data_IF_386278446483
#
_entry.id   IF_386278446483
#
_cell.length_a   1.000
_cell.length_b   1.000
_cell.length_c   1.000
_cell.angle_alpha   90.00
_cell.angle_beta   90.00
_cell.angle_gamma   90.00
#
_symmetry.space_group_name_H-M   'P 1'
#
loop_
_entity.id
_entity.type
_entity.pdbx_description
1 polymer ?
#
# COMPACT_ATOMS: atom_id res chain seq x y z
N UNK A 1 4.85 -11.58 -4.48
CA UNK A 1 3.98 -10.63 -3.35
C UNK A 1 3.95 -12.25 -2.03
N UNK A 2 4.54 -11.25 -1.03
CA UNK A 2 5.13 -11.75 0.23
C UNK A 2 3.72 -11.10 0.94
N UNK A 3 2.97 -12.15 1.39
CA UNK A 3 1.87 -11.74 3.15
C UNK A 3 2.70 -12.71 3.95
N UNK A 4 3.38 -12.53 4.62
CA UNK A 4 3.86 -13.56 6.43
C UNK A 4 3.26 -12.52 7.06
N UNK A 5 1.80 -13.64 8.14
CA UNK A 5 1.39 -12.78 9.35
C UNK A 5 2.65 -12.27 10.35
N UNK A 6 1.90 -11.27 11.45
CA UNK A 6 2.65 -11.47 12.43
C UNK A 6 2.61 -12.56 13.46
N UNK A 7 3.55 -13.34 13.84
CA UNK A 7 4.10 -14.63 14.72
C UNK A 7 4.01 -14.14 16.19
N UNK A 8 3.33 -13.44 17.30
CA UNK A 8 3.46 -13.61 18.86
C UNK A 8 4.58 -14.32 19.22
N UNK A 9 5.29 -13.74 20.51
CA UNK A 9 6.03 -14.04 20.98
C UNK A 9 5.87 -15.75 21.58
N UNK A 10 6.41 -16.60 21.44
CA UNK A 10 5.66 -18.34 22.53
C UNK A 10 6.88 -18.28 23.31
N UNK A 11 6.81 -18.23 24.65
CA UNK A 11 7.74 -18.98 25.83
C UNK A 11 9.18 -17.81 25.47
N UNK A 12 10.05 -18.33 25.24
CA UNK A 12 11.21 -17.86 24.95
C UNK A 12 11.81 -17.21 22.99
N UNK A 13 10.50 -17.78 22.28
CA UNK A 13 11.26 -17.43 20.87
C UNK A 13 10.29 -16.43 20.63
N UNK A 14 11.53 -15.05 19.95
CA UNK A 14 10.58 -14.05 19.58
C UNK A 14 9.18 -14.09 18.62
N UNK A 15 9.05 -13.14 18.59
CA UNK A 15 7.87 -13.21 17.98
C UNK A 15 8.48 -12.23 16.35
N UNK A 16 7.27 -12.36 15.41
CA UNK A 16 7.74 -11.68 14.27
C UNK A 16 6.35 -10.88 14.14
N UNK A 17 7.21 -9.59 13.51
CA UNK A 17 6.09 -8.56 12.76
C UNK A 17 5.52 -9.13 11.62
N UNK A 18 4.22 -8.78 11.06
CA UNK A 18 4.12 -9.08 10.01
C UNK A 18 4.67 -8.54 8.59
N UNK A 19 4.83 -9.35 8.00
CA UNK A 19 5.13 -8.64 6.17
C UNK A 19 4.47 -8.78 5.50
N UNK A 20 4.54 -7.49 4.89
CA UNK A 20 3.78 -7.22 3.34
C UNK A 20 4.38 -6.36 2.01
N UNK A 21 4.22 -7.08 0.93
CA UNK A 21 4.69 -5.58 -0.48
C UNK A 21 3.78 -4.68 0.11
N UNK A 22 4.56 -3.93 -0.12
CA UNK A 22 3.86 -2.00 -0.27
C UNK A 22 4.38 -1.41 -1.96
N UNK A 23 3.20 -0.87 -2.37
CA UNK A 23 3.63 0.37 -3.40
C UNK A 23 3.35 1.75 -2.92
N UNK A 24 4.00 2.67 -3.75
CA UNK A 24 3.75 3.54 -3.46
C UNK A 24 3.35 3.96 -5.07
N UNK A 25 1.43 4.59 -4.61
CA UNK A 25 1.06 4.97 -5.95
C UNK A 25 0.55 6.51 -6.04
N UNK A 26 0.42 7.02 -7.04
CA UNK A 26 -0.21 8.42 -7.61
C UNK A 26 -1.07 7.70 -8.19
N UNK A 27 -2.67 8.51 -7.53
CA UNK A 27 -4.27 7.67 -7.72
C UNK A 27 -4.41 8.64 -8.72
N UNK A 28 -4.66 9.76 -9.24
CA UNK A 28 -4.07 10.52 -10.24
C UNK A 28 -2.35 10.95 -11.17
N UNK A 29 -2.17 10.62 -11.99
CA UNK A 29 -0.57 11.10 -12.94
C UNK A 29 -0.84 12.55 -12.57
N UNK A 30 -1.48 13.23 -12.47
CA UNK A 30 -1.48 14.94 -12.66
C UNK A 30 -0.98 15.46 -11.05
N UNK A 31 -1.56 14.95 -10.41
CA UNK A 31 -1.25 15.27 -8.66
C UNK A 31 0.27 15.08 -8.37
N UNK A 32 0.91 14.22 -9.31
CA UNK A 32 2.15 14.13 -8.53
C UNK A 32 3.42 14.77 -9.31
N UNK A 33 4.18 15.45 -8.80
CA UNK A 33 5.19 16.38 -9.53
C UNK A 33 6.69 15.34 -8.75
N UNK A 34 7.59 15.04 -9.62
CA UNK A 34 9.02 14.10 -9.45
C UNK A 34 9.41 15.25 -8.31
N UNK A 35 9.80 16.15 -8.21
CA UNK A 35 9.92 17.37 -7.30
C UNK A 35 9.58 17.29 -5.99
N UNK A 36 8.12 16.90 -5.81
CA UNK A 36 7.72 17.18 -4.36
C UNK A 36 8.20 15.81 -3.62
N UNK A 37 8.88 14.76 -4.27
CA UNK A 37 9.50 13.66 -3.62
C UNK A 37 8.31 13.05 -3.19
N UNK A 38 7.91 12.33 -2.11
CA UNK A 38 6.82 11.66 -1.41
C UNK A 38 5.16 11.85 -1.14
N UNK A 39 5.73 13.12 -1.83
CA UNK A 39 4.23 14.24 -1.37
C UNK A 39 3.46 13.98 -2.61
N UNK A 40 1.86 13.77 -1.89
CA UNK A 40 0.87 13.59 -3.31
C UNK A 40 0.79 11.56 -3.33
N UNK A 41 2.01 11.28 -2.76
CA UNK A 41 1.59 9.70 -3.22
C UNK A 41 1.25 9.07 -2.47
N UNK A 42 -0.19 7.77 -2.70
CA UNK A 42 -0.42 7.20 -1.48
C UNK A 42 -0.47 5.48 -1.48
N UNK A 43 0.52 5.32 -0.34
CA UNK A 43 0.90 3.92 -0.10
C UNK A 43 -0.47 2.92 -0.38
N UNK A 44 -0.21 2.29 -0.79
CA UNK A 44 -1.26 0.84 -0.57
C UNK A 44 -0.26 -0.80 -0.26
N UNK A 45 -1.05 -1.47 0.36
CA UNK A 45 -0.52 -3.02 0.53
C UNK A 45 -1.07 -3.93 -0.81
N UNK A 46 -0.08 -4.49 -1.11
CA UNK A 46 -0.72 -5.37 -2.06
C UNK A 46 -1.11 -6.69 -1.77
N UNK A 47 -2.23 -7.06 -1.96
CA UNK A 47 -2.83 -8.50 -1.68
C UNK A 47 -2.46 -9.56 -2.95
N UNK A 48 -2.47 -9.13 -3.95
CA UNK A 48 -2.93 -10.13 -4.97
C UNK A 48 -2.48 -9.16 -6.82
N UNK A 49 -1.66 -9.39 -7.54
CA UNK A 49 -1.86 -9.53 -8.77
C UNK A 49 -2.13 -10.18 -9.64
N UNK A 50 -2.98 -10.15 -10.84
CA UNK A 50 -3.63 -11.13 -11.07
C UNK A 50 -3.93 -10.78 -13.08
N UNK A 51 -4.03 -11.28 -13.98
CA UNK A 51 -4.82 -11.43 -14.80
C UNK A 51 -6.44 -10.94 -15.05
N UNK A 52 -7.26 -10.36 -15.63
CA UNK A 52 -8.67 -10.21 -15.87
C UNK A 52 -9.56 -11.92 -16.05
N UNK A 53 -9.82 -12.55 -15.04
CA UNK A 53 -10.83 -14.32 -15.79
C UNK A 53 -11.27 -13.69 -16.92
N UNK A 54 -10.97 -14.39 -17.91
CA UNK A 54 -11.56 -14.06 -19.02
C UNK A 54 -13.54 -14.58 -19.62
N UNK A 55 -13.65 -14.52 -18.56
CA UNK A 55 -15.22 -15.08 -18.41
C UNK A 55 -15.91 -13.40 -17.71
N UNK A 56 -14.90 -12.28 -17.22
CA UNK A 56 -15.30 -11.44 -16.38
C UNK A 56 -14.89 -10.32 -18.02
N UNK A 57 -14.10 -10.69 -18.94
CA UNK A 57 -13.86 -9.34 -19.79
C UNK A 57 -12.32 -9.55 -20.22
N UNK A 58 -11.70 -8.34 -20.82
CA UNK A 58 -10.48 -8.20 -21.20
C UNK A 58 -10.03 -7.18 -20.91
N UNK A 59 -8.67 -7.50 -20.06
CA UNK A 59 -7.96 -6.20 -19.91
C UNK A 59 -6.73 -6.25 -20.39
N UNK A 60 -5.85 -5.39 -20.78
CA UNK A 60 -5.21 -5.00 -21.01
C UNK A 60 -3.22 -5.11 -20.56
N UNK A 61 -3.73 -4.82 -19.12
CA UNK A 61 -2.70 -4.95 -18.20
C UNK A 61 -3.45 -6.29 -16.92
N UNK A 62 -2.42 -6.44 -16.40
CA UNK A 62 -2.40 -7.06 -15.10
C UNK A 62 -2.81 -6.24 -13.97
N UNK A 63 -4.09 -6.47 -13.24
CA UNK A 63 -4.94 -5.98 -12.38
C UNK A 63 -4.08 -6.10 -10.81
N UNK A 64 -4.31 -5.74 -10.24
CA UNK A 64 -3.87 -5.80 -8.75
C UNK A 64 -5.06 -4.98 -7.27
N UNK A 65 -5.21 -5.97 -6.96
CA UNK A 65 -6.39 -6.29 -5.64
C UNK A 65 -5.24 -5.47 -4.32
N UNK A 66 -5.51 -4.17 -4.23
CA UNK A 66 -4.89 -3.34 -2.86
C UNK A 66 -6.06 -2.98 -1.48
N UNK A 67 -5.01 -3.03 -0.69
CA UNK A 67 -5.62 -2.25 0.43
C UNK A 67 -5.08 -0.63 0.46
N UNK A 68 -5.96 0.52 0.23
CA UNK A 68 -5.08 2.24 0.47
C UNK A 68 -4.72 1.92 2.02
N UNK A 69 -3.88 2.68 2.05
CA UNK A 69 -3.58 3.99 2.96
C UNK A 69 -3.67 5.31 3.07
N UNK A 70 -3.78 6.17 4.22
CA UNK A 70 -4.14 7.67 3.74
C UNK A 70 -2.48 8.12 2.60
N UNK A 71 -3.12 9.12 2.28
CA UNK A 71 -2.09 9.99 1.10
C UNK A 71 -0.79 10.40 2.19
N UNK A 72 0.19 10.26 1.80
CA UNK A 72 1.51 10.71 2.17
C UNK A 72 1.48 12.41 2.28
N UNK A 73 0.80 13.38 3.58
CA UNK A 73 1.22 14.22 3.48
C UNK A 73 2.22 14.39 4.38
N UNK A 74 3.03 15.92 3.91
CA UNK A 74 4.12 16.03 4.84
C UNK A 74 4.68 15.35 6.12
N UNK A 75 5.88 15.25 5.98
CA UNK A 75 6.57 14.34 7.17
C UNK A 75 6.22 15.30 8.70
N UNK A 76 6.14 14.58 9.58
CA UNK A 76 5.39 14.78 11.01
C UNK A 76 6.65 15.87 11.54
N UNK A 77 6.62 16.72 12.08
CA UNK A 77 7.85 17.44 12.42
C UNK A 77 9.13 17.00 13.74
N UNK A 78 7.56 16.15 14.45
CA UNK A 78 8.77 15.72 15.49
C UNK A 78 9.51 14.32 15.18
N UNK A 79 8.98 13.69 14.53
CA UNK A 79 10.05 12.37 13.93
C UNK A 79 11.07 12.72 12.53
N UNK A 80 10.30 13.62 11.94
CA UNK A 80 10.94 13.70 10.45
C UNK A 80 10.24 12.66 9.55
N UNK A 81 9.14 12.26 10.07
CA UNK A 81 8.75 10.35 9.34
C UNK A 81 6.91 11.05 8.68
N UNK A 82 6.72 10.56 7.73
CA UNK A 82 5.27 10.28 7.24
C UNK A 82 4.39 9.32 7.86
N UNK A 83 3.24 9.90 8.14
CA UNK A 83 2.42 9.23 9.10
C UNK A 83 1.15 8.67 8.26
N UNK A 84 0.69 7.09 8.23
CA UNK A 84 0.08 6.33 7.56
C UNK A 84 -0.91 5.69 8.06
N UNK A 85 -1.98 5.99 7.83
CA UNK A 85 -3.17 5.61 8.81
C UNK A 85 -4.42 4.63 7.26
N UNK A 86 -4.76 3.78 7.79
CA UNK A 86 -5.48 2.85 6.79
C UNK A 86 -6.93 3.63 6.46
N UNK A 87 -6.98 3.54 4.98
CA UNK A 87 -7.83 4.39 4.36
C UNK A 87 -9.38 4.25 4.69
N UNK A 88 -10.33 5.05 5.46
CA UNK A 88 -11.92 4.32 5.24
C UNK A 88 -12.42 4.79 3.94
N UNK A 89 -12.09 5.53 2.98
CA UNK A 89 -12.81 5.63 2.42
C UNK A 89 -12.40 4.37 1.21
N UNK A 90 -13.70 3.88 1.42
CA UNK A 90 -14.51 3.01 0.01
C UNK A 90 -15.08 3.90 -1.24
N UNK A 91 -13.35 4.49 -1.84
CA UNK A 91 -13.31 4.94 -3.52
C UNK A 91 -14.57 3.58 -4.20
N UNK A 92 -15.87 4.76 -4.49
CA UNK A 92 -17.09 3.94 -4.77
C UNK A 92 -16.86 4.46 -6.33
#
# INVERSE_FOLDING_TARGET
IRAIPAVPPKGRSLGSPAIFDTALVAENASDYVPASGLSGLCPARIHLIFELPSHLGKYPHPLAYIEWFTPLNGPDPATGMFTTHRSTRHHR
#
